data_IF_940499977694
#
_entry.id   IF_940499977694
#
_cell.length_a   1.000
_cell.length_b   1.000
_cell.length_c   1.000
_cell.angle_alpha   90.00
_cell.angle_beta   90.00
_cell.angle_gamma   90.00
#
_symmetry.space_group_name_H-M   'P 1'
#
loop_
_entity.id
_entity.type
_entity.pdbx_description
1 polymer ?
#
# COMPACT_ATOMS: atom_id res chain seq x y z
N UNK A 1 0.23 -5.40 -32.89
CA UNK A 1 -0.40 -4.14 -32.15
C UNK A 1 -1.90 -4.08 -32.39
N UNK A 2 -2.86 -4.87 -31.30
CA UNK A 2 -3.97 -5.36 -31.33
C UNK A 2 -4.55 -3.43 -30.51
N UNK A 3 -5.10 -2.69 -31.66
CA UNK A 3 -5.57 -1.00 -30.70
C UNK A 3 -6.50 -1.55 -30.04
N UNK A 4 -6.47 -1.49 -28.80
CA UNK A 4 -7.63 -2.16 -27.36
C UNK A 4 -8.43 -0.60 -27.93
N UNK A 5 -9.89 -0.87 -28.07
CA UNK A 5 -10.46 0.65 -27.95
C UNK A 5 -10.28 0.84 -26.67
N UNK A 6 -10.77 2.17 -26.45
CA UNK A 6 -10.73 3.11 -25.57
C UNK A 6 -11.97 2.56 -24.60
N UNK A 7 -11.96 2.02 -23.40
CA UNK A 7 -13.06 2.04 -22.70
C UNK A 7 -14.57 2.77 -22.64
N UNK A 8 -15.67 2.63 -22.75
CA UNK A 8 -16.95 3.41 -22.96
C UNK A 8 -16.88 3.97 -21.66
N UNK A 9 -17.01 5.54 -21.99
CA UNK A 9 -17.39 6.60 -21.07
C UNK A 9 -18.04 5.82 -19.81
N UNK A 10 -18.22 5.75 -18.87
CA UNK A 10 -19.10 5.73 -18.38
C UNK A 10 -20.06 7.27 -17.67
N UNK A 11 -21.48 7.17 -17.73
CA UNK A 11 -22.33 8.26 -18.20
C UNK A 11 -21.78 9.43 -17.14
N UNK A 12 -21.60 10.38 -17.54
CA UNK A 12 -21.25 11.50 -16.26
C UNK A 12 -22.55 12.13 -15.76
N UNK A 13 -22.45 11.70 -14.68
CA UNK A 13 -23.21 12.46 -13.83
C UNK A 13 -23.45 14.42 -14.42
N UNK A 14 -25.08 14.51 -14.28
CA UNK A 14 -24.95 15.91 -15.37
C UNK A 14 -24.74 17.53 -14.24
N UNK A 15 -23.93 17.83 -15.09
CA UNK A 15 -23.36 19.02 -14.70
C UNK A 15 -22.19 18.67 -14.09
N UNK A 16 -21.06 18.20 -14.28
CA UNK A 16 -19.77 18.44 -13.92
C UNK A 16 -18.43 18.77 -15.27
N UNK A 17 -17.78 19.66 -15.48
CA UNK A 17 -16.99 19.58 -16.53
C UNK A 17 -15.89 19.10 -16.26
N UNK A 18 -15.41 17.82 -16.95
CA UNK A 18 -13.93 16.89 -15.97
C UNK A 18 -12.69 17.92 -16.49
N UNK A 19 -11.75 17.64 -15.02
CA UNK A 19 -10.70 18.58 -15.73
C UNK A 19 -10.17 18.78 -17.15
N UNK A 20 -10.05 19.48 -17.52
CA UNK A 20 -9.24 19.47 -19.10
C UNK A 20 -7.97 18.65 -18.66
N UNK A 21 -8.05 17.49 -19.71
CA UNK A 21 -6.52 16.09 -19.61
C UNK A 21 -6.43 15.18 -18.64
N UNK A 22 -7.18 14.39 -18.37
CA UNK A 22 -7.48 13.51 -17.06
C UNK A 22 -6.87 11.95 -18.36
N UNK A 23 -6.88 12.06 -19.62
CA UNK A 23 -6.44 11.01 -20.24
C UNK A 23 -4.66 11.56 -20.50
N UNK A 24 -4.37 12.74 -20.03
CA UNK A 24 -2.84 12.86 -19.93
C UNK A 24 -1.98 12.74 -18.31
N UNK A 25 -3.12 12.19 -17.60
CA UNK A 25 -2.43 11.76 -16.42
C UNK A 25 -1.34 10.95 -15.70
N UNK A 26 -1.53 9.79 -16.77
CA UNK A 26 -0.77 9.00 -16.45
C UNK A 26 -0.72 8.35 -15.02
N UNK A 27 0.55 8.46 -13.80
CA UNK A 27 0.89 8.02 -13.18
C UNK A 27 0.25 9.08 -11.98
N UNK A 28 -0.16 10.09 -12.34
CA UNK A 28 -0.13 11.57 -11.67
C UNK A 28 -1.42 11.37 -11.30
N UNK A 29 -1.73 12.29 -9.64
CA UNK A 29 -3.18 12.29 -9.37
C UNK A 29 -3.72 11.30 -8.91
N UNK A 30 -2.79 9.76 -8.86
CA UNK A 30 -3.48 8.81 -8.05
C UNK A 30 -3.02 8.69 -6.53
N UNK A 31 -4.00 8.68 -5.33
CA UNK A 31 -3.98 8.81 -4.25
C UNK A 31 -4.49 7.34 -3.47
N UNK A 32 -3.89 7.02 -2.51
CA UNK A 32 -4.34 5.52 -2.03
C UNK A 32 -4.71 4.43 -2.98
N UNK A 33 -3.60 4.39 -3.74
CA UNK A 33 -4.07 3.57 -4.58
C UNK A 33 -3.98 1.83 -4.30
N UNK A 34 -4.93 0.95 -4.85
CA UNK A 34 -4.80 -0.47 -5.17
C UNK A 34 -4.44 -0.77 -6.46
N UNK A 35 -4.20 -2.23 -6.58
CA UNK A 35 -3.76 -2.65 -8.00
C UNK A 35 -4.30 -4.31 -8.27
N UNK A 36 -4.79 -4.37 -9.19
CA UNK A 36 -5.00 -5.69 -9.40
C UNK A 36 -4.79 -6.20 -11.07
N UNK A 37 -4.68 -7.94 -11.28
CA UNK A 37 -4.35 -7.91 -12.52
C UNK A 37 -5.86 -8.99 -13.22
N UNK A 38 -5.95 -8.57 -14.39
CA UNK A 38 -7.34 -9.43 -14.95
C UNK A 38 -6.76 -10.73 -15.68
N UNK A 39 -7.78 -11.20 -16.24
CA UNK A 39 -7.01 -12.91 -16.82
C UNK A 39 -6.60 -12.34 -18.48
N UNK A 40 -6.32 -11.23 -18.73
CA UNK A 40 -5.67 -10.82 -20.16
C UNK A 40 -4.61 -10.07 -19.95
N UNK A 41 -3.84 -10.28 -18.78
CA UNK A 41 -2.71 -9.64 -18.21
C UNK A 41 -2.54 -8.26 -17.92
N UNK A 42 -3.80 -7.21 -17.82
CA UNK A 42 -3.65 -6.01 -17.96
C UNK A 42 -4.02 -5.38 -16.44
N UNK A 43 -3.18 -4.65 -16.01
CA UNK A 43 -3.36 -4.04 -14.71
C UNK A 43 -4.26 -2.95 -14.76
N UNK A 44 -4.87 -3.14 -13.51
CA UNK A 44 -6.34 -2.07 -12.93
C UNK A 44 -5.80 -1.17 -12.12
N UNK A 45 -5.43 -0.23 -11.78
CA UNK A 45 -5.26 1.02 -10.43
C UNK A 45 -6.64 1.70 -9.88
N UNK A 46 -7.18 1.42 -8.66
CA UNK A 46 -8.04 2.18 -8.49
C UNK A 46 -7.40 3.32 -7.16
N UNK A 47 -8.00 4.11 -7.27
CA UNK A 47 -7.56 5.22 -6.15
C UNK A 47 -8.34 6.43 -6.36
N UNK A 48 -8.03 6.91 -4.72
CA UNK A 48 -9.27 8.13 -4.30
C UNK A 48 -9.63 9.16 -4.90
N UNK A 49 -10.77 9.80 -5.07
CA UNK A 49 -10.83 10.69 -6.43
C UNK A 49 -10.69 12.52 -5.44
N UNK A 50 -9.23 12.45 -6.17
CA UNK A 50 -8.47 13.65 -5.83
C UNK A 50 -7.64 13.71 -7.12
N UNK A 51 -7.00 15.05 -6.86
CA UNK A 51 -5.83 15.85 -8.06
C UNK A 51 -4.80 16.68 -7.13
N UNK A 52 -4.04 17.04 -7.89
CA UNK A 52 -3.16 18.29 -7.19
C UNK A 52 -3.68 19.40 -6.76
N UNK A 53 -4.70 19.78 -7.06
CA UNK A 53 -5.73 20.65 -6.32
C UNK A 53 -6.90 20.76 -5.78
N UNK A 54 -6.88 19.39 -5.22
CA UNK A 54 -7.86 18.88 -4.15
C UNK A 54 -8.61 17.52 -4.40
N UNK A 55 -10.05 17.53 -3.91
CA UNK A 55 -11.20 16.63 -4.13
C UNK A 55 -11.63 16.47 -5.55
N UNK A 56 -11.72 15.75 -6.58
CA UNK A 56 -12.84 15.74 -7.76
C UNK A 56 -14.27 15.31 -7.11
N UNK A 57 -15.46 16.48 -6.89
CA UNK A 57 -16.60 16.00 -6.68
C UNK A 57 -16.95 15.35 -7.35
N UNK A 58 -18.06 14.55 -7.50
CA UNK A 58 -19.11 13.56 -8.50
C UNK A 58 -18.42 12.70 -8.72
N UNK A 59 -16.95 12.72 -8.62
CA UNK A 59 -16.28 11.41 -9.20
C UNK A 59 -16.61 10.05 -8.68
N UNK A 60 -15.93 8.70 -8.77
CA UNK A 60 -16.63 7.54 -8.59
C UNK A 60 -15.56 6.58 -8.45
N UNK A 61 -14.28 6.93 -8.08
CA UNK A 61 -13.16 5.62 -7.83
C UNK A 61 -12.31 6.37 -8.93
N UNK A 62 -11.52 6.78 -9.17
CA UNK A 62 -10.72 6.87 -10.33
C UNK A 62 -10.15 5.45 -10.85
N UNK A 63 -9.98 5.16 -12.28
CA UNK A 63 -9.31 3.98 -12.66
C UNK A 63 -8.67 4.39 -13.78
N UNK A 64 -7.21 3.22 -13.79
CA UNK A 64 -6.15 3.59 -14.72
C UNK A 64 -5.97 1.75 -15.42
N UNK A 65 -5.32 2.41 -16.18
CA UNK A 65 -5.17 0.61 -17.06
C UNK A 65 -3.56 0.93 -16.84
N UNK A 66 -2.38 -0.09 -17.41
CA UNK A 66 -1.29 -0.25 -17.40
C UNK A 66 -0.77 -2.09 -17.85
N UNK A 67 0.22 -2.18 -19.00
CA UNK A 67 0.63 -3.44 -18.82
C UNK A 67 2.02 -3.82 -18.10
N UNK A 68 2.65 -3.06 -17.79
CA UNK A 68 3.78 -2.79 -17.13
C UNK A 68 4.08 -2.67 -15.72
N UNK A 69 2.56 -1.63 -15.10
CA UNK A 69 2.95 -0.98 -13.59
C UNK A 69 3.66 -0.19 -13.88
N UNK A 70 4.27 0.89 -15.01
CA UNK A 70 4.93 1.96 -14.86
C UNK A 70 4.31 3.05 -15.72
N UNK A 71 3.82 2.35 -16.76
CA UNK A 71 3.16 3.88 -17.96
C UNK A 71 1.37 3.27 -17.57
N UNK A 72 0.98 4.24 -16.95
CA UNK A 72 -0.74 4.20 -16.83
C UNK A 72 -1.28 4.84 -17.65
N UNK A 73 -2.51 4.53 -17.91
CA UNK A 73 -3.62 5.55 -18.40
C UNK A 73 -4.92 5.42 -17.92
N UNK A 74 -5.17 6.52 -17.88
CA UNK A 74 -7.21 6.94 -16.93
C UNK A 74 -7.85 6.26 -17.95
N UNK A 75 -8.48 5.37 -17.73
CA UNK A 75 -9.56 4.42 -17.93
C UNK A 75 -10.70 4.89 -17.61
N UNK A 76 -11.33 6.09 -16.46
CA UNK A 76 -12.41 6.47 -16.29
C UNK A 76 -12.73 6.65 -14.87
N UNK A 77 -13.98 6.41 -14.08
CA UNK A 77 -15.02 5.73 -13.04
C UNK A 77 -14.88 4.82 -12.91
N UNK A 78 -15.18 4.04 -11.88
CA UNK A 78 -15.64 3.02 -11.27
C UNK A 78 -17.12 2.77 -11.41
N UNK A 79 -17.44 4.11 -10.52
CA UNK A 79 -18.82 4.60 -10.10
C UNK A 79 -19.36 5.84 -10.98
N UNK A 80 -20.72 6.03 -10.61
CA UNK A 80 -21.10 7.09 -11.60
C UNK A 80 -21.44 8.16 -10.43
N UNK A 81 -20.10 8.69 -9.89
CA UNK A 81 -20.41 9.59 -8.48
C UNK A 81 -20.55 8.57 -7.07
N UNK A 82 -20.26 9.53 -5.99
CA UNK A 82 -20.93 8.52 -4.76
C UNK A 82 -22.37 7.97 -4.31
N UNK A 83 -22.16 6.66 -4.56
CA UNK A 83 -23.71 5.77 -4.26
C UNK A 83 -24.59 6.67 -3.42
N UNK A 84 -26.46 6.67 -3.53
CA UNK A 84 -26.85 7.38 -2.47
C UNK A 84 -26.98 7.29 -1.01
N UNK A 85 -27.08 5.95 -1.00
CA UNK A 85 -26.81 5.60 0.71
C UNK A 85 -25.77 6.31 1.22
N UNK A 86 -24.13 5.93 0.97
CA UNK A 86 -23.05 6.38 1.24
C UNK A 86 -22.85 7.61 1.20
N UNK A 87 -23.47 8.40 0.09
CA UNK A 87 -23.82 9.88 0.39
C UNK A 87 -24.82 10.72 1.28
N UNK A 88 -25.75 9.94 1.42
CA UNK A 88 -26.86 10.69 2.48
C UNK A 88 -26.05 10.59 3.88
N UNK A 89 -25.18 9.51 4.48
CA UNK A 89 -24.58 9.10 5.46
C UNK A 89 -23.62 10.02 5.66
N UNK A 90 -22.96 10.13 4.99
CA UNK A 90 -21.37 10.71 5.58
C UNK A 90 -21.73 12.42 4.36
N UNK A 91 -22.28 12.46 3.97
CA UNK A 91 -21.86 14.05 3.13
C UNK A 91 -20.59 13.77 2.09
N UNK A 92 -19.94 13.01 1.88
CA UNK A 92 -19.00 12.88 0.75
C UNK A 92 -19.35 13.04 -0.57
N UNK A 93 -18.72 14.04 -1.24
CA UNK A 93 -18.52 14.15 -2.56
C UNK A 93 -17.97 13.50 -3.63
N UNK A 94 -16.78 12.78 -3.37
CA UNK A 94 -16.00 11.86 -3.95
C UNK A 94 -15.88 10.41 -3.28
N UNK A 95 -15.54 9.52 -3.46
CA UNK A 95 -14.78 8.37 -2.65
C UNK A 95 -13.31 8.22 -2.51
N UNK A 96 -13.24 7.68 -1.51
CA UNK A 96 -11.24 7.67 -0.98
C UNK A 96 -11.12 5.93 -0.72
N UNK A 97 -10.07 5.75 -0.87
CA UNK A 97 -8.84 4.81 -0.71
C UNK A 97 -9.84 3.40 -1.12
N UNK A 98 -9.86 2.94 -2.42
CA UNK A 98 -11.17 1.98 -2.35
C UNK A 98 -10.10 1.06 -2.37
N UNK A 99 -10.37 -0.51 -2.37
CA UNK A 99 -9.38 -1.72 -1.87
C UNK A 99 -10.41 -2.28 -3.11
N UNK A 100 -9.31 -3.50 -4.03
CA UNK A 100 -10.50 -4.11 -5.36
C UNK A 100 -9.68 -5.41 -5.02
N UNK A 101 -10.52 -6.41 -4.63
CA UNK A 101 -10.07 -8.17 -4.55
C UNK A 101 -10.77 -8.83 -5.82
N UNK A 102 -10.31 -9.79 -6.29
CA UNK A 102 -10.91 -11.15 -7.00
C UNK A 102 -11.19 -12.07 -5.81
N UNK A 103 -12.68 -12.82 -6.07
CA UNK A 103 -12.87 -13.62 -4.97
C UNK A 103 -13.98 -14.41 -6.21
N UNK A 104 -13.84 -15.79 -4.96
CA UNK A 104 -14.94 -16.86 -6.11
C UNK A 104 -15.88 -16.88 -4.97
N UNK A 105 -16.63 -17.10 -5.89
CA UNK A 105 -18.22 -17.44 -5.21
C UNK A 105 -19.06 -18.13 -5.96
N UNK A 106 -20.42 -19.26 -5.37
CA UNK A 106 -20.90 -20.33 -6.04
C UNK A 106 -21.37 -19.71 -7.53
N UNK A 107 -21.58 -18.46 -7.89
CA UNK A 107 -21.99 -17.71 -8.96
C UNK A 107 -21.18 -17.94 -10.16
N UNK A 108 -19.65 -18.12 -9.81
CA UNK A 108 -18.19 -17.64 -10.08
C UNK A 108 -17.45 -16.99 -9.52
N UNK A 109 -16.48 -16.56 -10.38
CA UNK A 109 -15.69 -15.61 -9.87
C UNK A 109 -15.82 -14.14 -10.25
N UNK A 110 -15.97 -13.40 -8.82
CA UNK A 110 -16.71 -11.60 -8.97
C UNK A 110 -15.19 -10.56 -8.42
N UNK A 111 -15.14 -9.37 -8.83
CA UNK A 111 -14.58 -8.59 -8.43
C UNK A 111 -15.34 -7.73 -7.34
N UNK A 112 -14.65 -7.70 -6.27
CA UNK A 112 -15.45 -6.53 -5.04
C UNK A 112 -14.48 -5.55 -4.93
N UNK A 113 -14.92 -4.00 -4.60
CA UNK A 113 -14.12 -3.11 -4.20
C UNK A 113 -15.04 -2.36 -3.15
N UNK A 114 -14.69 -2.65 -2.08
CA UNK A 114 -14.68 -1.71 -1.06
C UNK A 114 -14.29 -0.35 -1.27
N UNK A 115 -14.69 0.64 -0.69
CA UNK A 115 -15.18 2.27 -1.24
C UNK A 115 -14.99 3.06 0.49
N UNK A 116 -14.14 3.73 0.69
CA UNK A 116 -14.72 5.10 1.53
C UNK A 116 -15.49 6.02 0.94
N UNK A 117 -16.57 6.62 1.96
CA UNK A 117 -16.95 7.95 1.36
C UNK A 117 -17.15 8.87 3.13
N UNK A 118 -16.49 9.83 3.35
CA UNK A 118 -16.22 10.47 3.88
C UNK A 118 -15.76 12.88 3.57
N UNK A 119 -15.91 12.87 4.47
CA UNK A 119 -15.42 14.27 4.78
C UNK A 119 -14.47 14.26 5.50
N UNK A 120 -13.12 15.56 5.19
CA UNK A 120 -12.40 15.47 5.46
C UNK A 120 -12.29 16.03 7.57
N UNK A 121 -11.35 15.48 8.35
CA UNK A 121 -11.84 15.43 9.34
C UNK A 121 -12.97 14.88 10.56
N UNK A 122 -13.54 14.27 9.18
CA UNK A 122 -15.24 13.64 9.95
C UNK A 122 -14.66 12.04 10.39
N UNK A 123 -15.46 11.55 11.07
CA UNK A 123 -15.71 9.83 11.74
C UNK A 123 -16.95 9.69 10.84
N UNK A 124 -17.80 10.75 10.34
CA UNK A 124 -19.36 9.54 10.03
C UNK A 124 -18.84 9.73 8.30
N UNK A 125 -18.88 8.67 8.68
CA UNK A 125 -18.04 7.64 7.28
C UNK A 125 -18.79 6.27 7.45
N UNK A 126 -18.43 5.99 5.70
CA UNK A 126 -19.21 4.56 5.17
C UNK A 126 -18.08 3.94 4.47
N UNK A 127 -18.37 2.74 4.64
CA UNK A 127 -16.80 2.23 3.89
C UNK A 127 -18.60 1.20 2.88
N UNK A 128 -17.97 1.17 1.76
CA UNK A 128 -19.43 0.49 0.97
C UNK A 128 -18.79 -0.47 -0.12
N UNK A 129 -19.62 -1.11 -0.35
CA UNK A 129 -19.10 -2.50 -1.60
C UNK A 129 -19.96 -2.38 -2.92
N UNK A 130 -19.13 -2.18 -3.85
CA UNK A 130 -19.61 -2.25 -4.99
C UNK A 130 -18.78 -3.51 -5.79
N UNK A 131 -19.63 -4.11 -6.75
CA UNK A 131 -19.27 -5.52 -7.98
C UNK A 131 -19.43 -5.56 -8.75
N UNK A 132 -18.24 -6.13 -9.89
CA UNK A 132 -18.19 -6.69 -11.15
C UNK A 132 -17.60 -7.89 -11.71
N UNK A 133 -18.15 -8.03 -12.77
CA UNK A 133 -17.54 -9.45 -13.74
C UNK A 133 -16.13 -9.14 -14.05
N UNK A 134 -15.56 -7.54 -14.23
CA UNK A 134 -14.50 -7.60 -14.45
C UNK A 134 -13.76 -6.24 -14.09
N UNK A 135 -12.57 -5.46 -13.60
CA UNK A 135 -11.93 -4.73 -13.38
C UNK A 135 -12.29 -3.46 -14.05
N UNK A 136 -12.41 -3.40 -15.29
CA UNK A 136 -13.19 -2.44 -16.20
C UNK A 136 -14.57 -2.19 -15.79
N UNK A 137 -15.17 -2.76 -14.89
CA UNK A 137 -16.68 -2.67 -14.93
C UNK A 137 -17.43 -3.14 -15.92
N UNK A 138 -18.94 -3.35 -16.05
CA UNK A 138 -19.54 -1.90 -15.06
C UNK A 138 -19.45 -2.63 -13.64
N UNK A 139 -19.30 -1.61 -12.53
CA UNK A 139 -19.70 -1.36 -11.47
C UNK A 139 -21.37 -1.45 -10.95
N UNK A 140 -21.67 -2.21 -10.06
CA UNK A 140 -22.88 -2.28 -9.40
C UNK A 140 -22.71 -2.03 -7.73
N UNK A 141 -22.91 -0.96 -7.21
CA UNK A 141 -23.24 -0.63 -5.96
C UNK A 141 -24.22 -1.49 -4.58
N UNK A 142 -23.54 -1.96 -4.27
CA UNK A 142 -24.32 -2.87 -3.04
C UNK A 142 -24.87 -2.42 -2.05
N UNK A 143 -24.11 -1.11 -1.51
CA UNK A 143 -24.43 -0.71 -0.16
C UNK A 143 -23.59 -0.67 0.78
N UNK A 144 -23.71 0.13 2.20
CA UNK A 144 -22.77 0.05 3.37
C UNK A 144 -22.64 -1.24 3.97
N UNK A 145 -21.45 -1.38 4.12
CA UNK A 145 -20.59 -2.63 5.13
C UNK A 145 -20.46 -2.04 6.18
N UNK A 146 -19.67 -0.94 6.41
CA UNK A 146 -19.46 -0.52 7.73
C UNK A 146 -20.51 1.36 7.64
N UNK A 147 -20.30 1.31 8.98
CA UNK A 147 -20.44 3.16 8.91
C UNK A 147 -19.94 3.50 10.60
N UNK A 148 -19.83 4.68 10.65
CA UNK A 148 -19.57 5.56 12.05
C UNK A 148 -20.02 6.73 11.55
N UNK A 149 -20.13 7.69 13.29
CA UNK A 149 -20.69 8.44 13.23
C UNK A 149 -19.85 9.60 14.05
N UNK A 150 -19.70 11.02 13.90
CA UNK A 150 -18.31 11.75 14.75
C UNK A 150 -18.32 11.61 15.88
N UNK A 151 -20.07 12.03 16.85
CA UNK A 151 -20.35 12.32 17.77
C UNK A 151 -20.28 10.55 18.62
N UNK A 152 -20.36 9.61 18.02
CA UNK A 152 -21.12 8.38 18.76
C UNK A 152 -19.86 7.53 19.20
N UNK A 153 -18.75 7.25 17.90
CA UNK A 153 -18.07 6.01 16.83
C UNK A 153 -16.78 6.89 17.80
N UNK A 154 -16.05 5.75 18.04
CA UNK A 154 -14.45 5.92 18.42
C UNK A 154 -13.40 6.47 17.32
N UNK A 155 -13.40 5.65 16.34
CA UNK A 155 -12.62 5.25 15.31
C UNK A 155 -13.78 5.85 14.15
N UNK A 156 -13.07 5.39 12.77
CA UNK A 156 -13.16 5.94 11.20
C UNK A 156 -13.44 4.70 10.59
N UNK A 157 -14.51 4.38 9.93
CA UNK A 157 -14.91 3.51 8.75
C UNK A 157 -14.34 3.84 7.37
N UNK A 158 -13.18 4.23 7.24
CA UNK A 158 -12.84 4.57 6.02
C UNK A 158 -11.14 3.33 5.73
N UNK A 159 -10.93 3.36 5.06
CA UNK A 159 -9.39 2.74 4.54
C UNK A 159 -9.63 0.81 4.42
N UNK A 160 -10.23 0.62 3.66
CA UNK A 160 -10.65 -1.11 3.80
C UNK A 160 -9.97 -1.37 3.13
N UNK A 161 -9.62 -2.79 3.30
CA UNK A 161 -8.79 -3.89 2.56
C UNK A 161 -9.27 -5.28 3.45
N UNK A 162 -9.89 -6.35 1.67
CA UNK A 162 -10.04 -7.58 2.04
C UNK A 162 -9.16 -8.21 1.94
N UNK A 163 -9.04 -9.22 3.05
CA UNK A 163 -8.25 -10.11 3.46
C UNK A 163 -9.04 -11.55 3.19
N UNK A 164 -8.61 -12.17 1.82
CA UNK A 164 -9.19 -13.52 2.08
C UNK A 164 -8.40 -14.54 2.22
N UNK A 165 -9.00 -15.04 3.66
CA UNK A 165 -8.01 -16.37 3.92
C UNK A 165 -8.64 -17.79 4.14
N UNK A 166 -8.64 -18.51 3.25
CA UNK A 166 -9.36 -20.00 2.91
C UNK A 166 -10.31 -19.92 2.56
N UNK A 167 -11.28 -20.20 3.67
CA UNK A 167 -12.96 -20.06 2.94
C UNK A 167 -13.17 -18.89 4.08
N UNK A 168 -12.43 -17.70 5.17
CA UNK A 168 -12.78 -17.03 5.77
C UNK A 168 -12.64 -15.42 5.21
N UNK A 169 -13.27 -14.61 5.02
CA UNK A 169 -12.89 -12.94 4.69
C UNK A 169 -12.93 -12.23 6.19
N UNK A 170 -12.03 -11.31 5.90
CA UNK A 170 -12.04 -10.08 6.68
C UNK A 170 -11.93 -8.99 6.42
N UNK A 171 -11.96 -7.97 6.83
CA UNK A 171 -11.98 -6.20 6.33
C UNK A 171 -11.37 -5.75 7.84
N UNK A 172 -10.05 -5.62 7.09
CA UNK A 172 -9.43 -4.30 7.95
C UNK A 172 -9.27 -3.34 7.19
N UNK A 173 -10.03 -1.93 8.30
CA UNK A 173 -9.90 -1.04 8.02
C UNK A 173 -9.86 0.09 9.32
N UNK A 174 -9.79 1.34 8.92
CA UNK A 174 -9.79 2.17 10.01
C UNK A 174 -8.40 3.25 9.94
N UNK A 175 -8.85 4.73 10.07
CA UNK A 175 -7.69 5.74 9.91
C UNK A 175 -8.09 6.48 10.64
N UNK A 176 -7.07 7.38 11.53
CA UNK A 176 -6.37 7.84 12.73
C UNK A 176 -7.51 7.68 13.56
N UNK A 177 -7.97 8.53 14.96
CA UNK A 177 -9.06 8.49 16.35
C UNK A 177 -9.08 7.04 16.81
N UNK A 178 -10.00 5.98 16.32
CA UNK A 178 -9.55 4.58 17.27
C UNK A 178 -8.47 4.05 17.15
N UNK A 179 -7.99 3.76 15.31
CA UNK A 179 -6.90 2.85 15.09
C UNK A 179 -7.57 2.12 14.23
N UNK A 180 -7.17 1.32 13.73
CA UNK A 180 -7.23 -0.36 12.93
C UNK A 180 -8.25 -1.13 13.57
N UNK A 181 -9.10 -1.51 12.34
CA UNK A 181 -9.90 -3.08 12.94
C UNK A 181 -9.90 -4.10 12.15
N UNK A 182 -9.79 -4.98 12.26
CA UNK A 182 -10.68 -6.27 11.63
C UNK A 182 -11.61 -7.08 12.11
N UNK A 183 -12.47 -7.09 11.22
CA UNK A 183 -14.02 -7.38 11.21
C UNK A 183 -14.04 -8.41 10.14
N UNK A 184 -15.04 -9.38 10.80
CA UNK A 184 -15.36 -10.76 9.92
C UNK A 184 -16.21 -10.69 8.58
N UNK A 185 -16.14 -10.47 7.37
CA UNK A 185 -17.19 -10.67 6.34
C UNK A 185 -17.68 -11.69 5.95
N UNK A 186 -18.97 -11.75 5.71
CA UNK A 186 -19.71 -13.19 5.08
C UNK A 186 -19.35 -13.15 3.54
N UNK A 187 -18.36 -14.53 3.18
CA UNK A 187 -17.47 -14.85 1.89
C UNK A 187 -18.78 -14.54 0.98
N UNK A 188 -19.80 -15.19 0.90
CA UNK A 188 -21.05 -15.16 0.10
C UNK A 188 -21.39 -13.65 -0.43
N UNK A 189 -21.80 -13.00 0.44
CA UNK A 189 -22.24 -11.81 0.28
C UNK A 189 -21.35 -10.72 0.27
N UNK A 190 -20.08 -10.23 0.90
CA UNK A 190 -19.39 -9.10 1.09
C UNK A 190 -19.80 -8.54 1.91
N UNK A 191 -20.93 -8.29 3.12
CA UNK A 191 -20.76 -7.43 4.16
C UNK A 191 -20.74 -8.27 5.94
N UNK A 192 -20.53 -7.07 6.16
CA UNK A 192 -20.26 -7.86 7.92
C UNK A 192 -21.02 -9.36 8.17
N UNK A 193 -20.37 -10.25 8.90
CA UNK A 193 -21.39 -11.07 9.44
C UNK A 193 -22.28 -11.20 10.15
N UNK A 194 -22.09 -10.28 10.93
CA UNK A 194 -22.89 -9.55 12.42
C UNK A 194 -24.15 -8.48 11.96
N UNK A 195 -23.75 -8.06 10.05
CA UNK A 195 -24.86 -7.36 9.74
C UNK A 195 -26.57 -7.79 9.81
N UNK A 196 -27.12 -6.91 9.86
CA UNK A 196 -28.86 -7.28 10.47
C UNK A 196 -28.85 -7.63 8.78
N UNK A 197 -29.07 -7.24 7.82
CA UNK A 197 -29.45 -8.08 6.38
C UNK A 197 -28.27 -7.27 5.14
N UNK A 198 -27.62 -8.20 4.43
CA UNK A 198 -26.92 -7.24 3.28
C UNK A 198 -27.31 -5.92 3.16
N UNK A 199 -26.18 -4.94 2.91
CA UNK A 199 -26.39 -3.37 2.59
C UNK A 199 -26.86 -2.64 3.86
N UNK A 200 -26.56 -3.37 5.08
CA UNK A 200 -26.77 -2.42 6.41
C UNK A 200 -25.38 -2.59 6.99
N UNK A 201 -25.15 -1.63 7.77
CA UNK A 201 -23.96 -1.86 8.37
C UNK A 201 -23.54 -2.31 9.25
N UNK A 202 -22.84 -3.05 9.81
CA UNK A 202 -22.02 -4.14 10.76
C UNK A 202 -23.07 -3.60 12.05
N UNK A 203 -23.25 -4.27 12.51
CA UNK A 203 -23.46 -4.55 14.45
C UNK A 203 -22.43 -4.08 15.04
N UNK A 204 -21.12 -4.73 15.30
CA UNK A 204 -19.99 -4.30 16.00
C UNK A 204 -18.89 -3.74 15.30
N UNK A 205 -17.95 -3.21 15.37
CA UNK A 205 -16.30 -2.01 14.97
C UNK A 205 -15.35 -3.28 14.77
N UNK A 206 -15.90 -4.83 15.02
CA UNK A 206 -14.76 -6.18 14.98
C UNK A 206 -13.78 -5.50 16.21
N UNK A 207 -12.32 -5.94 15.82
CA UNK A 207 -11.40 -6.18 17.17
C UNK A 207 -10.35 -4.84 16.38
N UNK A 208 -10.07 -4.50 17.68
CA UNK A 208 -8.87 -3.54 17.50
C UNK A 208 -7.36 -4.29 17.47
N UNK A 209 -6.60 -3.86 16.19
CA UNK A 209 -5.37 -4.59 15.97
C UNK A 209 -3.69 -3.81 16.20
N UNK A 210 -4.52 -2.42 15.41
CA UNK A 210 -3.57 -1.26 15.19
C UNK A 210 -3.89 0.21 16.38
N UNK A 211 -3.06 0.60 16.75
CA UNK A 211 -3.60 2.09 16.82
C UNK A 211 -2.51 3.15 17.50
N UNK A 212 -2.61 4.33 17.71
CA UNK A 212 -1.39 5.56 17.95
C UNK A 212 -1.95 6.08 18.75
N UNK A 213 -0.63 6.68 20.10
CA UNK A 213 -1.58 7.82 21.00
C UNK A 213 -2.03 8.82 20.22
N UNK A 214 -2.67 9.87 21.41
CA UNK A 214 -2.86 11.63 20.90
C UNK A 214 -1.71 12.42 20.55
N UNK A 215 -0.48 11.87 21.36
CA UNK A 215 0.81 12.80 21.17
C UNK A 215 0.83 12.77 20.10
N UNK A 216 0.72 12.26 19.16
CA UNK A 216 1.09 12.02 17.71
C UNK A 216 0.11 11.79 16.47
N UNK A 217 -1.17 13.06 16.80
CA UNK A 217 -2.41 13.11 16.33
C UNK A 217 -3.54 11.58 16.28
N UNK A 218 -2.81 10.79 16.99
CA UNK A 218 -3.07 9.37 16.25
C UNK A 218 -3.28 8.56 14.96
N UNK A 219 -2.37 9.45 14.24
CA UNK A 219 -1.81 9.68 12.93
C UNK A 219 -1.59 7.77 12.80
N UNK A 220 -2.40 6.48 12.10
CA UNK A 220 -2.40 5.66 11.64
C UNK A 220 -3.40 5.54 10.23
N UNK A 221 -2.87 5.06 9.16
CA UNK A 221 -4.40 4.80 8.57
C UNK A 221 -3.11 3.42 7.56
N UNK A 222 -4.80 3.55 6.47
CA UNK A 222 -3.86 2.42 5.22
C UNK A 222 -3.62 1.40 5.42
N UNK A 223 -4.33 0.84 6.45
CA UNK A 223 -4.24 -1.04 6.48
C UNK A 223 -3.89 -1.87 5.37
N UNK A 224 -2.96 -2.43 5.41
CA UNK A 224 -2.90 -3.89 4.32
C UNK A 224 -1.99 -4.62 4.89
N UNK A 225 -3.00 -5.83 5.19
CA UNK A 225 -2.28 -7.08 5.50
C UNK A 225 -2.08 -7.91 4.58
N UNK A 226 -1.14 -8.58 4.56
CA UNK A 226 -0.28 -9.53 3.69
C UNK A 226 -0.24 -11.38 4.38
N UNK A 227 0.24 -11.87 3.96
CA UNK A 227 0.34 -13.42 4.23
C UNK A 227 1.90 -13.60 4.24
N UNK A 228 2.92 -13.76 5.63
CA UNK A 228 4.29 -13.88 5.90
C UNK A 228 5.00 -15.16 5.24
N UNK A 229 5.87 -15.66 4.46
CA UNK A 229 6.83 -16.78 4.22
C UNK A 229 6.45 -17.32 5.73
N UNK A 230 6.29 -18.64 5.80
CA UNK A 230 6.46 -19.09 7.04
C UNK A 230 5.24 -19.90 7.41
N UNK A 231 4.15 -18.76 7.83
CA UNK A 231 2.90 -18.54 7.90
C UNK A 231 3.28 -17.20 9.02
N UNK A 232 1.60 -16.99 9.61
CA UNK A 232 1.50 -15.83 9.55
C UNK A 232 1.04 -14.56 8.76
N UNK A 233 0.83 -13.22 9.34
CA UNK A 233 0.53 -12.06 8.99
C UNK A 233 1.79 -10.85 9.09
N UNK A 234 1.97 -9.88 8.12
CA UNK A 234 2.23 -8.84 8.41
C UNK A 234 1.07 -7.55 7.82
N UNK A 235 1.49 -6.71 8.70
CA UNK A 235 0.84 -5.46 8.58
C UNK A 235 1.62 -4.20 8.28
N UNK A 236 0.91 -3.72 6.85
CA UNK A 236 1.76 -2.38 6.32
C UNK A 236 0.86 -1.49 6.65
N UNK A 237 1.04 -0.26 7.14
CA UNK A 237 0.41 0.65 7.54
C UNK A 237 1.33 2.26 7.56
N UNK A 238 0.54 3.29 7.48
CA UNK A 238 1.14 4.39 7.04
C UNK A 238 1.30 5.34 8.54
N UNK A 239 2.37 6.15 8.63
CA UNK A 239 1.71 7.03 9.88
C UNK A 239 2.26 8.44 9.35
N UNK A 240 1.70 9.23 10.22
CA UNK A 240 1.48 10.72 10.04
C UNK A 240 1.08 11.37 9.22
N UNK A 241 1.80 12.63 8.59
CA UNK A 241 1.09 13.93 7.81
C UNK A 241 0.97 13.27 6.55
N UNK A 242 0.13 12.73 5.56
CA UNK A 242 0.08 12.58 4.31
C UNK A 242 0.39 14.18 3.26
N UNK A 243 0.74 15.26 3.95
CA UNK A 243 1.58 15.99 3.15
C UNK A 243 2.93 16.25 3.16
N UNK A 244 3.57 15.86 4.05
CA UNK A 244 5.09 16.05 4.55
C UNK A 244 5.84 14.77 4.89
N UNK A 245 5.16 14.15 6.45
CA UNK A 245 5.49 13.06 7.30
C UNK A 245 5.31 11.61 7.27
N UNK A 246 4.83 11.36 5.91
CA UNK A 246 3.69 10.10 5.78
C UNK A 246 4.97 9.21 4.99
N UNK A 247 4.94 7.89 5.98
CA UNK A 247 5.87 6.91 5.90
C UNK A 247 5.07 5.62 6.03
N UNK A 248 5.38 4.24 5.16
CA UNK A 248 5.03 3.03 5.40
C UNK A 248 6.33 2.23 6.53
N UNK A 249 5.62 1.91 7.62
CA UNK A 249 5.74 0.89 9.00
C UNK A 249 5.17 -0.43 8.75
N UNK A 250 5.49 -1.72 9.46
CA UNK A 250 5.36 -3.07 9.33
C UNK A 250 5.63 -3.22 10.70
N UNK A 251 4.61 -3.87 11.13
CA UNK A 251 4.93 -5.25 12.30
C UNK A 251 4.47 -7.01 11.90
N UNK A 252 4.28 -7.20 12.61
CA UNK A 252 3.99 -8.84 11.97
C UNK A 252 3.04 -9.54 13.04
N UNK A 253 2.14 -10.50 13.09
CA UNK A 253 1.30 -11.16 13.98
C UNK A 253 1.36 -12.74 13.49
N UNK A 254 1.30 -13.69 14.38
CA UNK A 254 0.82 -14.99 14.17
C UNK A 254 -0.84 -15.22 14.02
N UNK A 255 -1.24 -14.77 14.41
CA UNK A 255 -2.92 -14.49 13.72
C UNK A 255 -3.21 -12.95 13.11
N UNK A 256 -4.32 -13.22 12.26
CA UNK A 256 -4.96 -11.93 11.57
C UNK A 256 -5.40 -10.86 12.47
N UNK A 257 -5.63 -11.69 13.43
CA UNK A 257 -6.29 -10.50 14.32
C UNK A 257 -5.62 -10.04 15.41
N UNK A 258 -4.07 -9.96 15.34
CA UNK A 258 -2.70 -9.75 16.24
C UNK A 258 -2.48 -11.26 17.28
N UNK A 259 -2.13 -10.50 18.36
CA UNK A 259 -0.85 -8.76 18.41
C UNK A 259 0.09 -8.56 17.50
N UNK A 260 -0.21 -7.63 16.65
CA UNK A 260 0.61 -6.96 15.98
C UNK A 260 2.13 -6.43 16.53
N UNK A 261 3.57 -7.11 16.44
CA UNK A 261 4.41 -6.47 17.01
C UNK A 261 5.44 -5.74 16.10
N UNK A 262 6.28 -5.26 16.35
CA UNK A 262 7.55 -4.86 15.85
C UNK A 262 8.76 -5.53 15.69
N UNK A 263 9.84 -5.31 15.42
CA UNK A 263 11.07 -5.73 15.50
C UNK A 263 11.78 -6.06 17.14
N UNK A 264 11.15 -5.41 18.12
CA UNK A 264 11.62 -5.19 19.14
C UNK A 264 10.49 -6.08 20.18
N UNK A 265 9.27 -6.15 19.62
CA UNK A 265 8.53 -6.60 20.09
C UNK A 265 7.28 -6.06 20.78
N UNK A 266 7.39 -4.47 20.47
CA UNK A 266 5.97 -3.88 20.91
C UNK A 266 5.15 -4.27 19.67
N UNK A 267 3.70 -4.37 20.71
CA UNK A 267 2.23 -4.04 20.36
C UNK A 267 2.25 -3.21 19.79
N UNK A 268 1.53 -2.95 18.43
CA UNK A 268 1.23 -1.65 18.00
C UNK A 268 -0.50 -1.42 18.52
N UNK A 269 -1.10 -1.95 19.30
CA UNK A 269 -1.83 -1.45 20.06
C UNK A 269 -1.59 -0.73 21.72
N UNK A 270 -0.38 -0.93 22.14
CA UNK A 270 0.19 -0.48 23.23
C UNK A 270 0.46 1.33 23.34
N UNK A 271 -0.21 1.80 24.02
CA UNK A 271 -0.02 3.29 23.92
C UNK A 271 1.29 3.83 24.57
N UNK A 272 1.59 3.16 25.62
CA UNK A 272 2.46 3.17 26.84
C UNK A 272 4.00 3.09 26.17
N UNK A 273 3.84 2.69 24.62
CA UNK A 273 5.12 2.14 24.17
C UNK A 273 5.63 3.81 23.30
N UNK A 274 7.19 4.10 22.68
CA UNK A 274 7.32 5.43 22.18
C UNK A 274 6.83 5.30 21.15
N UNK A 275 5.93 6.08 20.52
CA UNK A 275 5.36 6.29 18.96
C UNK A 275 5.80 6.48 17.88
N UNK A 276 7.21 7.17 17.86
CA UNK A 276 8.04 7.35 17.18
C UNK A 276 9.12 6.11 16.83
N UNK A 277 8.97 5.36 17.74
CA UNK A 277 10.56 3.95 17.02
C UNK A 277 8.78 2.77 17.23
N UNK A 278 7.62 2.77 17.41
CA UNK A 278 6.82 1.72 17.30
C UNK A 278 6.63 1.17 15.78
N UNK A 279 6.73 0.32 15.19
CA UNK A 279 6.97 -0.12 14.13
C UNK A 279 8.65 -0.72 13.03
N UNK A 280 8.27 -1.16 12.45
CA UNK A 280 10.24 -1.38 11.37
C UNK A 280 9.45 -0.36 9.94
N UNK A 281 10.20 1.05 10.04
CA UNK A 281 10.21 2.01 9.20
C UNK A 281 10.60 0.75 7.59
N UNK A 282 10.12 0.85 6.44
CA UNK A 282 10.21 0.43 5.25
C UNK A 282 9.99 1.13 4.10
N UNK A 283 9.39 2.57 4.10
CA UNK A 283 9.67 3.40 3.49
C UNK A 283 9.57 4.51 3.73
N UNK A 284 10.03 5.73 3.61
CA UNK A 284 9.82 6.95 3.85
C UNK A 284 11.01 8.23 3.01
N UNK A 285 10.73 9.34 3.28
CA UNK A 285 10.75 10.61 2.18
C UNK A 285 12.60 10.30 1.96
N UNK A 286 12.78 10.44 0.47
CA UNK A 286 14.05 10.14 0.07
C UNK A 286 14.57 10.59 -0.84
N UNK A 287 15.91 10.32 -1.44
CA UNK A 287 16.42 11.10 -2.74
C UNK A 287 17.31 10.35 -2.67
N UNK A 288 17.66 9.40 -4.43
CA UNK A 288 18.85 9.05 -4.55
C UNK A 288 19.52 9.90 -5.67
N UNK A 289 20.93 10.24 -5.46
CA UNK A 289 21.70 11.23 -5.63
C UNK A 289 21.25 11.09 -7.41
N UNK A 290 21.20 12.38 -8.04
CA UNK A 290 20.36 12.49 -9.83
C UNK A 290 18.71 12.23 -9.37
N UNK A 291 18.18 11.60 -8.73
CA UNK A 291 16.65 11.60 -8.57
C UNK A 291 16.15 13.02 -8.31
N UNK A 292 14.99 13.08 -8.26
CA UNK A 292 13.91 14.28 -8.11
C UNK A 292 13.60 14.40 -6.80
N UNK A 293 13.38 12.94 -6.34
CA UNK A 293 13.64 12.45 -4.93
C UNK A 293 11.97 12.43 -4.05
N UNK A 294 11.57 11.55 -3.10
CA UNK A 294 10.12 11.70 -2.99
C UNK A 294 9.97 12.13 -1.98
N UNK A 295 8.70 12.82 -1.45
CA UNK A 295 8.20 13.12 -0.01
C UNK A 295 7.23 12.50 0.11
N UNK A 296 7.08 12.09 1.18
CA UNK A 296 5.74 11.42 2.20
C UNK A 296 5.21 10.17 1.24
N UNK A 297 5.76 9.54 0.87
CA UNK A 297 4.87 7.93 0.69
C UNK A 297 4.33 7.46 1.47
N UNK A 298 3.23 7.10 0.96
CA UNK A 298 2.27 6.25 2.17
C UNK A 298 0.98 5.40 1.02
N UNK A 299 0.30 4.99 2.38
CA UNK A 299 -1.09 4.50 1.73
C UNK A 299 -0.81 3.38 0.65
N UNK A 300 -0.09 2.39 1.55
CA UNK A 300 0.31 1.67 0.78
C UNK A 300 -0.55 0.33 0.76
N UNK A 301 -1.19 -0.46 -0.70
CA UNK A 301 -1.21 -1.60 -0.96
C UNK A 301 -0.39 -2.86 -1.41
N UNK A 302 -0.24 -3.82 -1.58
CA UNK A 302 0.43 -4.85 -2.00
C UNK A 302 -0.46 -5.87 -2.91
N UNK A 303 0.10 -5.83 -4.19
CA UNK A 303 0.06 -6.63 -5.57
C UNK A 303 0.84 -8.07 -5.19
N UNK A 304 -0.07 -8.88 -5.37
CA UNK A 304 0.80 -10.46 -4.55
C UNK A 304 0.27 -11.11 -6.16
N UNK A 305 1.55 -11.68 -6.94
CA UNK A 305 1.55 -12.10 -8.35
C UNK A 305 2.40 -13.63 -8.03
N UNK A 306 2.84 -15.09 -8.62
CA UNK A 306 3.31 -15.57 -8.74
C UNK A 306 4.80 -15.10 -8.72
N UNK A 307 5.52 -15.50 -7.58
CA UNK A 307 6.70 -15.17 -7.50
C UNK A 307 7.34 -13.50 -7.47
N UNK A 308 6.44 -12.84 -7.48
CA UNK A 308 6.67 -11.64 -6.37
C UNK A 308 5.35 -11.09 -5.95
N UNK A 309 5.85 -9.93 -4.94
CA UNK A 309 5.03 -9.24 -4.44
C UNK A 309 5.20 -7.42 -4.65
N UNK A 310 4.39 -7.07 -5.26
CA UNK A 310 5.14 -5.48 -5.43
C UNK A 310 3.93 -4.37 -4.39
N UNK A 311 4.52 -3.31 -3.79
CA UNK A 311 4.43 -2.43 -2.93
C UNK A 311 3.70 -1.64 -3.69
N UNK A 312 2.31 -1.29 -3.35
CA UNK A 312 1.73 0.10 -4.96
C UNK A 312 1.17 1.22 -3.53
N UNK A 313 2.00 2.43 -4.05
CA UNK A 313 1.72 3.51 -2.74
C UNK A 313 1.82 4.72 -3.72
N UNK A 314 1.05 5.70 -3.22
CA UNK A 314 1.18 7.29 -3.63
C UNK A 314 2.53 7.87 -2.80
N UNK A 315 3.11 9.12 -3.78
CA UNK A 315 4.08 9.63 -3.33
C UNK A 315 3.73 10.96 -3.45
N UNK A 316 4.54 12.19 -2.96
CA UNK A 316 4.59 13.35 -3.18
C UNK A 316 6.11 13.82 -3.93
N UNK A 317 6.17 15.12 -3.90
CA UNK A 317 7.72 15.50 -4.28
C UNK A 317 8.25 16.87 -3.79
N UNK A 318 9.28 16.98 -3.42
CA UNK A 318 9.85 18.23 -2.51
C UNK A 318 9.70 19.20 -3.43
N UNK A 319 9.84 18.86 -4.37
CA UNK A 319 10.02 20.39 -5.26
C UNK A 319 8.10 20.86 -5.84
N UNK A 320 7.65 20.01 -5.65
CA UNK A 320 6.43 20.03 -5.83
C UNK A 320 4.94 19.64 -5.02
N UNK A 321 5.58 19.70 -3.79
CA UNK A 321 4.36 18.81 -2.50
C UNK A 321 2.47 18.50 -2.76
N UNK A 322 2.42 19.35 -3.83
CA UNK A 322 0.75 19.12 -4.23
C UNK A 322 0.79 18.27 -5.01
N UNK A 323 1.17 17.68 -6.04
CA UNK A 323 1.37 17.05 -6.89
C UNK A 323 1.43 15.65 -5.98
N UNK A 324 0.83 14.40 -6.80
CA UNK A 324 0.93 13.17 -5.65
C UNK A 324 0.75 12.39 -7.22
N UNK A 325 1.54 11.17 -7.14
CA UNK A 325 1.40 10.00 -8.51
C UNK A 325 1.40 8.93 -7.30
N UNK A 326 1.12 7.67 -8.20
CA UNK A 326 1.58 6.26 -7.86
C UNK A 326 2.75 5.88 -8.28
N UNK A 327 3.57 5.45 -7.58
CA UNK A 327 4.48 4.35 -7.57
C UNK A 327 4.60 2.63 -7.28
N UNK A 328 5.36 2.30 -7.75
CA UNK A 328 5.26 1.00 -7.50
C UNK A 328 6.98 0.65 -7.29
N UNK A 329 7.13 -0.47 -6.31
CA UNK A 329 8.05 -1.37 -6.05
C UNK A 329 8.17 -2.70 -5.52
N UNK A 330 9.05 -3.09 -5.42
CA UNK A 330 9.30 -4.57 -5.30
C UNK A 330 9.26 -4.50 -3.88
N UNK A 331 8.63 -5.80 -3.29
CA UNK A 331 8.10 -6.09 -1.72
C UNK A 331 9.61 -7.79 -1.54
N UNK A 332 10.18 -7.49 -0.60
CA UNK A 332 10.59 -8.62 -0.97
C UNK A 332 10.82 -8.72 0.94
N UNK A 333 11.12 -10.62 0.87
CA UNK A 333 11.41 -11.20 2.10
C UNK A 333 12.42 -11.09 2.98
N UNK A 334 12.86 -10.73 4.07
CA UNK A 334 14.15 -11.30 4.64
C UNK A 334 13.94 -13.00 5.30
N UNK A 335 15.02 -13.40 5.42
CA UNK A 335 15.50 -14.57 5.76
C UNK A 335 14.50 -14.75 7.03
N UNK A 336 14.73 -13.74 8.28
CA UNK A 336 13.77 -13.66 9.16
C UNK A 336 11.95 -13.53 8.95
N UNK A 337 12.01 -13.26 7.85
CA UNK A 337 10.18 -13.24 7.28
C UNK A 337 9.70 -11.98 7.57
N UNK A 338 10.48 -10.70 7.49
CA UNK A 338 10.38 -9.08 7.65
C UNK A 338 10.17 -8.56 6.05
N UNK A 339 8.86 -7.63 5.91
CA UNK A 339 9.10 -7.67 4.46
C UNK A 339 9.32 -6.30 4.70
N UNK A 340 10.31 -6.03 3.30
CA UNK A 340 11.38 -4.74 3.01
C UNK A 340 11.28 -4.20 1.60
N UNK A 341 10.99 -2.84 1.33
CA UNK A 341 10.66 -2.25 0.38
C UNK A 341 11.98 -1.75 -0.64
N UNK A 342 12.00 -2.36 -1.83
CA UNK A 342 13.03 -2.03 -2.49
C UNK A 342 13.14 -0.04 -2.59
N UNK A 343 14.35 0.36 -3.03
CA UNK A 343 14.69 1.82 -3.19
C UNK A 343 14.40 2.14 -4.65
N UNK A 344 14.65 1.25 -5.16
CA UNK A 344 14.17 1.22 -6.70
C UNK A 344 13.19 1.14 -6.72
N UNK A 345 12.53 2.56 -8.25
CA UNK A 345 11.01 2.07 -7.99
C UNK A 345 11.21 0.87 -9.22
N UNK A 346 9.94 0.27 -9.47
CA UNK A 346 9.45 -1.10 -10.39
C UNK A 346 9.96 -0.39 -12.12
N UNK A 347 10.17 -1.30 -12.64
CA UNK A 347 11.03 -0.79 -14.45
C UNK A 347 10.38 -1.70 -15.50
N UNK A 348 8.68 -2.54 -14.43
CA UNK A 348 8.32 -3.40 -15.71
C UNK A 348 9.21 -4.27 -16.26
N UNK A 349 9.34 -4.28 -17.67
CA UNK A 349 10.15 -5.68 -18.51
C UNK A 349 11.60 -5.54 -18.24
N UNK A 350 12.08 -4.51 -17.34
CA UNK A 350 14.02 -4.25 -17.54
C UNK A 350 13.78 -5.23 -16.05
N UNK A 351 12.69 -5.46 -15.23
CA UNK A 351 12.96 -6.18 -13.64
C UNK A 351 13.52 -8.01 -14.03
N UNK A 352 13.94 -8.43 -13.23
CA UNK A 352 14.08 -9.63 -13.17
C UNK A 352 13.78 -10.75 -12.02
N UNK A 353 12.74 -11.52 -12.30
CA UNK A 353 11.17 -11.88 -11.38
C UNK A 353 11.98 -13.45 -10.55
N UNK A 354 12.97 -13.73 -11.59
CA UNK A 354 13.36 -15.22 -11.18
C UNK A 354 14.44 -15.22 -9.98
N UNK A 355 13.94 -14.95 -8.91
CA UNK A 355 14.53 -15.50 -7.10
C UNK A 355 16.42 -16.33 -7.34
N UNK A 356 15.95 -17.42 -8.39
CA UNK A 356 16.67 -18.44 -8.74
C UNK A 356 18.42 -17.86 -9.32
N UNK A 357 18.03 -16.58 -9.55
CA UNK A 357 18.93 -15.79 -10.58
C UNK A 357 19.72 -14.74 -9.51
N UNK A 358 19.09 -14.48 -8.04
CA UNK A 358 19.58 -14.02 -6.96
C UNK A 358 21.01 -14.07 -6.82
N UNK A 359 21.66 -13.15 -6.20
CA UNK A 359 22.97 -13.62 -5.08
C UNK A 359 22.88 -14.38 -4.61
N UNK A 360 24.06 -15.57 -4.32
CA UNK A 360 24.27 -16.67 -3.53
C UNK A 360 25.33 -16.34 -3.06
N UNK A 361 26.31 -15.84 -2.90
CA UNK A 361 27.35 -15.78 -2.02
C UNK A 361 27.79 -14.25 -1.77
N UNK A 362 28.36 -13.79 -0.35
CA UNK A 362 28.17 -12.25 -0.15
C UNK A 362 29.84 -11.75 -1.09
N UNK A 363 30.32 -12.67 -1.41
CA UNK A 363 31.70 -11.95 -2.36
C UNK A 363 31.12 -11.14 -3.54
N UNK A 364 29.84 -11.44 -4.30
CA UNK A 364 28.90 -10.63 -5.51
C UNK A 364 28.43 -9.39 -4.90
N UNK A 365 28.62 -9.27 -3.39
CA UNK A 365 28.31 -8.25 -2.77
C UNK A 365 29.25 -6.72 -2.46
N UNK A 366 30.53 -7.21 -3.30
CA UNK A 366 31.27 -6.19 -2.89
C UNK A 366 31.25 -5.54 -4.49
N UNK A 367 31.75 -4.26 -4.02
CA UNK A 367 31.11 -3.03 -5.03
C UNK A 367 31.29 -1.68 -4.16
N UNK A 368 30.80 -0.78 -5.04
CA UNK A 368 30.47 0.71 -4.91
C UNK A 368 28.85 0.79 -4.89
N UNK A 369 28.26 0.98 -3.52
CA UNK A 369 26.83 1.18 -3.61
C UNK A 369 26.43 2.28 -3.17
N UNK A 370 25.32 2.91 -3.44
CA UNK A 370 24.51 3.92 -3.29
C UNK A 370 23.71 3.59 -1.96
N UNK A 371 23.30 4.07 -1.13
CA UNK A 371 23.07 3.68 0.35
C UNK A 371 22.06 4.98 1.32
N UNK A 372 20.33 4.27 1.43
CA UNK A 372 20.08 5.25 2.08
C UNK A 372 19.53 4.57 3.69
N UNK A 373 19.37 5.46 4.72
CA UNK A 373 18.98 4.88 6.44
C UNK A 373 17.67 5.75 6.10
N UNK A 374 16.66 4.48 6.65
CA UNK A 374 15.16 4.82 6.86
C UNK A 374 15.31 4.64 8.61
N UNK A 375 16.02 5.95 8.76
CA UNK A 375 15.68 5.79 10.69
C UNK A 375 14.59 6.73 11.43
N UNK A 376 13.47 6.16 11.63
CA UNK A 376 12.75 6.94 12.49
C UNK A 376 11.87 8.14 11.20
N UNK A 377 10.61 8.72 12.25
CA UNK A 377 9.83 9.52 11.07
C UNK A 377 10.75 11.09 11.19
N UNK A 378 10.72 11.62 9.55
CA UNK A 378 11.98 12.99 9.56
C UNK A 378 10.77 13.94 8.45
N UNK A 379 10.79 14.79 8.59
CA UNK A 379 9.98 16.13 7.79
C UNK A 379 10.99 16.26 6.48
N UNK A 380 12.52 15.49 6.90
CA UNK A 380 13.21 15.67 5.84
C UNK A 380 14.10 14.45 4.65
N UNK A 381 14.05 14.98 3.73
CA UNK A 381 14.39 14.40 2.32
C UNK A 381 15.77 13.38 2.71
N UNK A 382 15.58 12.02 2.73
CA UNK A 382 17.03 11.49 3.44
C UNK A 382 17.46 11.53 2.17
N UNK A 383 19.02 11.82 2.22
CA UNK A 383 19.84 11.79 0.75
C UNK A 383 20.50 10.38 0.54
N UNK A 384 20.68 9.80 -0.32
CA UNK A 384 21.66 8.67 -0.10
C UNK A 384 23.28 9.06 -0.21
N UNK A 385 24.25 8.20 0.27
CA UNK A 385 25.60 8.43 -0.10
C UNK A 385 26.38 7.34 -0.30
N UNK A 386 27.54 7.17 -0.88
CA UNK A 386 28.00 6.32 -1.48
C UNK A 386 28.98 5.23 -0.83
N UNK A 387 29.36 4.27 -0.47
CA UNK A 387 29.74 3.23 0.49
C UNK A 387 30.20 2.16 -0.69
N UNK A 388 32.09 2.27 -0.20
CA UNK A 388 32.31 1.34 -0.66
C UNK A 388 32.66 -0.42 0.05
N UNK A 389 31.68 -1.46 -0.41
CA UNK A 389 31.56 -2.35 0.34
C UNK A 389 32.57 -3.44 0.16
N UNK A 390 33.56 -3.72 0.59
CA UNK A 390 34.80 -4.63 0.57
C UNK A 390 34.34 -6.12 1.32
N UNK A 391 35.07 -7.08 1.32
CA UNK A 391 35.43 -8.54 1.60
C UNK A 391 35.20 -8.21 3.43
N UNK A 392 35.78 -7.51 4.32
CA UNK A 392 35.91 -7.19 5.75
C UNK A 392 34.28 -6.69 5.96
N UNK A 393 34.04 -5.96 5.39
CA UNK A 393 32.36 -5.67 5.58
C UNK A 393 31.46 -6.51 5.28
N UNK A 394 31.75 -7.84 4.59
CA UNK A 394 30.90 -8.65 4.63
C UNK A 394 31.33 -9.92 5.63
N UNK A 395 31.91 -9.79 6.37
CA UNK A 395 32.68 -10.77 6.94
C UNK A 395 31.98 -11.71 8.00
N UNK A 396 31.31 -12.57 7.76
CA UNK A 396 30.12 -12.90 9.05
C UNK A 396 28.87 -13.20 8.33
N UNK A 397 28.36 -12.74 7.15
CA UNK A 397 27.49 -12.84 6.53
C UNK A 397 27.41 -14.42 6.14
N UNK A 398 26.02 -15.14 6.44
CA UNK A 398 25.88 -16.31 5.93
C UNK A 398 24.40 -16.10 5.02
N UNK A 399 24.98 -16.89 4.13
CA UNK A 399 23.80 -17.30 2.77
C UNK A 399 23.20 -17.74 2.86
N UNK A 400 21.53 -17.76 2.23
CA UNK A 400 20.42 -18.90 2.63
C UNK A 400 19.72 -18.90 1.57
N UNK A 401 20.32 -18.81 0.20
CA UNK A 401 19.85 -18.32 -0.95
C UNK A 401 19.11 -17.75 -1.88
N UNK A 402 18.44 -17.09 -2.81
CA UNK A 402 17.50 -16.46 -2.75
C UNK A 402 18.14 -15.17 -2.44
N UNK A 403 19.22 -14.96 -2.78
CA UNK A 403 19.54 -13.04 -2.12
C UNK A 403 19.45 -13.01 -0.45
N UNK A 404 19.22 -13.55 0.32
CA UNK A 404 19.07 -13.98 1.80
C UNK A 404 20.26 -14.03 1.90
N UNK A 405 20.58 -13.08 3.28
CA UNK A 405 22.19 -13.23 4.11
C UNK A 405 21.30 -12.12 5.34
N UNK A 406 22.02 -13.63 6.45
CA UNK A 406 22.27 -12.64 7.66
C UNK A 406 23.39 -12.91 8.51
N UNK A 407 23.70 -11.96 9.35
CA UNK A 407 25.07 -11.79 10.40
C UNK A 407 23.79 -11.86 12.14
N UNK A 408 24.59 -12.40 12.71
CA UNK A 408 24.31 -12.94 14.07
C UNK A 408 25.32 -11.84 15.08
N UNK A 409 25.18 -12.14 16.63
CA UNK A 409 26.34 -10.95 17.02
C UNK A 409 25.83 -9.55 17.80
N UNK A 410 26.42 -8.72 18.21
CA UNK A 410 26.43 -7.50 18.02
C UNK A 410 25.65 -6.22 17.08
N UNK A 411 25.78 -6.73 16.22
CA UNK A 411 25.82 -5.90 15.14
C UNK A 411 24.74 -6.93 14.22
N UNK A 412 23.42 -7.45 14.54
CA UNK A 412 23.15 -8.15 13.60
C UNK A 412 22.26 -7.28 12.03
N UNK A 413 22.22 -8.11 11.28
CA UNK A 413 21.53 -8.03 9.74
C UNK A 413 20.89 -9.09 9.39
N UNK A 414 19.36 -8.80 8.73
CA UNK A 414 19.01 -9.69 7.99
C UNK A 414 18.34 -8.92 6.58
N UNK A 415 19.15 -9.62 5.52
CA UNK A 415 19.30 -8.59 4.19
C UNK A 415 18.82 -9.15 3.15
N UNK A 416 18.11 -8.90 2.26
CA UNK A 416 17.59 -9.42 0.70
C UNK A 416 18.83 -8.32 -0.25
N UNK A 417 19.46 -9.14 -1.12
CA UNK A 417 20.04 -8.89 -2.07
C UNK A 417 19.45 -9.49 -3.49
N UNK A 418 18.69 -8.72 -4.48
CA UNK A 418 18.36 -8.29 -5.83
C UNK A 418 18.51 -8.20 -7.13
N UNK A 419 18.22 -7.91 -8.15
CA UNK A 419 18.55 -7.55 -9.68
C UNK A 419 17.18 -6.81 -9.55
N UNK A 420 17.82 -5.61 -9.89
CA UNK A 420 17.14 -4.24 -10.14
C UNK A 420 16.93 -3.47 -11.22
N UNK A 421 16.40 -2.59 -12.01
CA UNK A 421 16.94 -1.54 -12.71
C UNK A 421 17.07 0.09 -12.00
N UNK A 422 18.21 0.40 -12.18
CA UNK A 422 18.82 1.77 -11.54
C UNK A 422 18.05 2.50 -12.89
N UNK A 423 16.85 3.24 -12.09
CA UNK A 423 16.17 4.25 -12.92
C UNK A 423 16.82 5.91 -13.25
N UNK A 424 18.11 5.84 -12.47
CA UNK A 424 18.66 7.35 -12.74
C UNK A 424 19.47 6.83 -13.60
N UNK A 425 20.42 5.79 -13.71
CA UNK A 425 21.72 5.39 -14.95
C UNK A 425 21.15 4.85 -15.70
N UNK A 426 19.88 4.43 -15.52
CA UNK A 426 19.30 3.64 -17.12
C UNK A 426 19.78 1.93 -17.56
N UNK A 427 20.03 1.68 -16.22
CA UNK A 427 20.65 0.08 -16.41
C UNK A 427 20.25 -1.07 -15.48
N UNK A 428 20.54 -2.39 -15.52
CA UNK A 428 20.65 -3.62 -14.78
C UNK A 428 21.65 -3.62 -13.80
N UNK A 429 21.08 -3.18 -12.53
CA UNK A 429 21.89 -3.13 -11.46
C UNK A 429 21.78 -4.64 -10.06
N UNK A 430 22.05 -4.53 -8.93
CA UNK A 430 21.73 -4.95 -7.65
C UNK A 430 21.17 -4.04 -6.66
N UNK A 431 20.43 -3.99 -6.05
CA UNK A 431 19.54 -3.40 -5.24
C UNK A 431 19.32 -4.64 -3.73
N UNK A 432 19.29 -3.97 -2.53
CA UNK A 432 19.39 -4.55 -1.51
C UNK A 432 18.25 -4.22 -0.46
N UNK A 433 18.01 -4.49 0.95
CA UNK A 433 16.92 -4.20 1.51
C UNK A 433 17.74 -4.83 2.88
N UNK A 434 17.85 -4.42 4.10
CA UNK A 434 18.63 -5.08 4.96
C UNK A 434 18.12 -4.17 6.58
N UNK A 435 17.22 -5.07 7.04
CA UNK A 435 16.84 -4.84 8.52
C UNK A 435 18.58 -5.01 9.28
N UNK A 436 19.01 -3.44 10.41
CA UNK A 436 20.05 -3.35 11.00
C UNK A 436 19.78 -3.67 12.54
N UNK A 437 20.52 -3.27 13.33
CA UNK A 437 20.12 -3.19 14.72
C UNK A 437 19.33 -2.15 15.12
N UNK A 438 18.62 -2.30 16.10
CA UNK A 438 17.83 -1.21 16.67
C UNK A 438 16.24 -1.23 15.51
N UNK A 439 16.36 -2.00 14.64
CA UNK A 439 15.23 -2.13 13.43
C UNK A 439 15.38 -0.68 12.43
N UNK A 440 16.64 -0.59 12.27
CA UNK A 440 17.42 0.65 11.39
C UNK A 440 16.81 0.06 10.36
N UNK A 441 16.31 0.04 8.87
CA UNK A 441 16.06 -0.37 8.07
C UNK A 441 17.17 0.47 7.22
N UNK A 442 17.91 -0.02 6.20
CA UNK A 442 19.23 0.22 5.18
C UNK A 442 18.78 -0.39 4.21
N UNK A 443 18.74 0.54 2.66
CA UNK A 443 18.82 0.24 1.30
C UNK A 443 19.60 0.80 0.43
N UNK A 444 19.75 0.12 -0.67
CA UNK A 444 20.72 0.41 -1.46
C UNK A 444 20.63 -0.25 -3.01
N UNK A 445 21.56 0.63 -4.12
CA UNK A 445 21.64 0.64 -5.25
C UNK A 445 23.47 0.05 -5.64
N UNK A 446 23.76 -1.06 -6.03
CA UNK A 446 25.19 -0.61 -6.93
C UNK A 446 25.31 0.05 -8.09
N UNK A 447 26.48 0.87 -7.47
CA UNK A 447 26.69 1.57 -8.77
C UNK A 447 27.63 1.94 -9.35
N UNK A 448 28.93 0.72 -8.80
CA UNK A 448 30.28 0.44 -9.23
C UNK A 448 30.84 -1.23 -9.03
#
# INVERSE_FOLDING_TARGET
MTSIEPAPRTAQGPGQALPDEVTTWGARNAHDPTAVRDDDGVYWLFSTDANADGPLPGAGTQVRRSTDLVDWEFAGWALDGVPGPAREWSGADGLWAPDVVRVSTESGDQWRMYYSASTFGSRTSAIGLAVAAHPRGPWTDLGIVVATQHDRDGHNAIDAQLVVDGERHHLIYGSFFGGLHALEIDPATGFALDAPSPGTPAASLGTLIARRPRSVDTAIEGPYVIPRPGGGWALVVSYDSLASTYHVRVAVADDLYGPYRDHEGRDLTDLDSDPEVTGLTVLASHRLDGARGLLAPGHASVLTEPGRQLLVHHTRFPDDPRQHEVQVRRLVWTHGGWPLVAVQPWAGDREVDDEGQWPGDAAELIGTWEILDWAGPTQEVASSREVVVTADALAGLVAHGQGRFTRGGDAPVDAVVFPAWDAVRDRATLSFAARGPAGTVIVGTRVG
#
